data_IF_185248815557
#
_entry.id   IF_185248815557
#
_cell.length_a   1.000
_cell.length_b   1.000
_cell.length_c   1.000
_cell.angle_alpha   90.00
_cell.angle_beta   90.00
_cell.angle_gamma   90.00
#
_symmetry.space_group_name_H-M   'P 1'
#
loop_
_entity.id
_entity.type
_entity.pdbx_description
1 polymer ?
#
# COMPACT_ATOMS: atom_id res chain seq x y z
N UNK A 1 4.78 11.59 -13.64
CA UNK A 1 3.41 11.73 -13.04
C UNK A 1 2.40 12.58 -14.24
N UNK A 2 3.11 14.06 -14.49
CA UNK A 2 2.09 15.28 -15.22
C UNK A 2 1.81 14.68 -16.70
N UNK A 3 2.69 14.11 -17.22
CA UNK A 3 2.28 12.77 -18.73
C UNK A 3 1.05 12.27 -17.84
N UNK A 4 0.95 11.34 -17.04
CA UNK A 4 -0.32 10.25 -16.42
C UNK A 4 -1.26 11.39 -16.40
N UNK A 5 -1.25 12.66 -15.89
CA UNK A 5 -1.94 13.62 -15.34
C UNK A 5 -3.11 14.09 -16.62
N UNK A 6 -1.91 14.46 -17.88
CA UNK A 6 -2.26 15.10 -18.92
C UNK A 6 -2.52 13.78 -20.61
N UNK A 7 -3.15 12.61 -19.54
CA UNK A 7 -3.67 11.75 -20.44
C UNK A 7 -2.78 10.68 -21.16
N UNK A 8 -1.49 10.71 -21.16
CA UNK A 8 -0.65 9.75 -21.57
C UNK A 8 -0.95 8.22 -21.66
N UNK A 9 -1.89 7.56 -20.28
CA UNK A 9 -1.98 6.82 -20.05
C UNK A 9 -3.70 6.10 -21.12
N UNK A 10 -4.10 7.40 -21.67
CA UNK A 10 -4.94 7.63 -22.40
C UNK A 10 -4.54 7.45 -24.09
N UNK A 11 -3.36 7.48 -24.19
CA UNK A 11 -2.35 7.90 -25.41
C UNK A 11 -1.81 6.22 -25.65
N UNK A 12 -1.66 5.82 -24.43
CA UNK A 12 -1.16 4.31 -24.69
C UNK A 12 -1.96 3.73 -24.80
N UNK A 13 -2.58 3.41 -24.21
CA UNK A 13 -3.81 2.60 -24.32
C UNK A 13 -4.91 2.65 -25.55
N UNK A 14 -5.18 3.98 -26.00
CA UNK A 14 -6.07 4.15 -27.46
C UNK A 14 -4.61 3.75 -28.42
N UNK A 15 -3.54 3.65 -28.15
CA UNK A 15 -2.44 3.41 -29.62
C UNK A 15 -2.47 1.73 -29.10
N UNK A 16 -2.65 0.82 -27.99
CA UNK A 16 -2.01 -0.88 -27.91
C UNK A 16 -2.77 -1.08 -29.06
N UNK A 17 -3.72 -1.11 -30.26
CA UNK A 17 -4.23 -2.05 -31.39
C UNK A 17 -2.89 -1.87 -32.09
N UNK A 18 -2.62 -0.30 -32.21
CA UNK A 18 -1.07 0.13 -33.27
C UNK A 18 -0.02 -0.96 -32.87
N UNK A 19 0.47 -0.63 -30.98
CA UNK A 19 1.52 -1.28 -31.25
C UNK A 19 1.86 -2.68 -30.74
N UNK A 20 0.47 -3.60 -31.14
CA UNK A 20 0.34 -4.74 -31.24
C UNK A 20 0.23 -5.20 -32.89
N UNK A 21 0.02 -3.79 -33.74
CA UNK A 21 0.18 -4.51 -35.30
C UNK A 21 1.53 -4.33 -35.23
N UNK A 22 1.99 -3.54 -35.13
CA UNK A 22 3.61 -3.00 -35.03
C UNK A 22 4.57 -3.66 -34.66
N UNK A 23 4.73 -4.13 -33.35
CA UNK A 23 5.56 -4.60 -32.34
C UNK A 23 5.25 -5.85 -31.66
N UNK A 24 3.60 -6.17 -32.21
CA UNK A 24 3.69 -7.40 -31.80
C UNK A 24 3.04 -7.30 -30.42
N UNK A 25 2.43 -8.62 -30.05
CA UNK A 25 1.96 -8.83 -28.71
C UNK A 25 2.29 -8.26 -27.56
N UNK A 26 3.02 -9.20 -27.65
CA UNK A 26 4.48 -9.08 -26.42
C UNK A 26 4.71 -7.79 -26.13
N UNK A 27 4.76 -6.38 -27.02
CA UNK A 27 5.39 -5.48 -26.15
C UNK A 27 3.85 -4.89 -26.65
N UNK A 28 2.69 -4.87 -26.62
CA UNK A 28 1.66 -4.23 -26.39
C UNK A 28 0.95 -4.74 -24.85
N UNK A 29 1.33 -5.75 -24.74
CA UNK A 29 1.60 -6.41 -23.15
C UNK A 29 1.88 -6.09 -22.35
N UNK A 30 3.64 -5.81 -22.70
CA UNK A 30 4.62 -5.31 -21.95
C UNK A 30 3.92 -3.73 -21.30
N UNK A 31 3.36 -2.89 -22.61
CA UNK A 31 3.21 -1.82 -22.26
C UNK A 31 2.20 -1.38 -21.40
N UNK A 32 1.02 -2.88 -20.91
CA UNK A 32 0.17 -3.01 -20.15
C UNK A 32 0.54 -2.73 -19.03
N UNK A 33 1.60 -4.23 -19.05
CA UNK A 33 1.46 -4.13 -17.41
C UNK A 33 2.76 -3.02 -16.83
N UNK A 34 3.30 -2.07 -17.76
CA UNK A 34 4.30 -1.18 -17.58
C UNK A 34 2.97 -0.39 -16.64
N UNK A 35 1.94 -0.27 -17.32
CA UNK A 35 0.51 1.11 -16.56
C UNK A 35 0.25 0.42 -15.23
N UNK A 36 0.23 -0.89 -15.50
CA UNK A 36 -0.32 -1.62 -13.78
C UNK A 36 -0.06 -0.56 -12.71
N UNK A 37 0.84 -0.30 -12.56
CA UNK A 37 1.32 0.02 -11.13
C UNK A 37 0.89 1.93 -10.97
N UNK A 38 0.45 1.96 -11.73
CA UNK A 38 -0.63 3.16 -12.06
C UNK A 38 -1.85 3.67 -11.50
N UNK A 39 -2.70 2.41 -12.13
CA UNK A 39 -4.25 2.48 -12.26
C UNK A 39 -4.56 2.75 -10.96
N UNK A 40 -4.08 2.32 -9.66
CA UNK A 40 -4.86 2.52 -8.07
C UNK A 40 -4.68 4.26 -7.82
N UNK A 41 -3.82 4.88 -8.82
CA UNK A 41 -4.28 6.58 -8.19
C UNK A 41 -5.76 6.93 -9.05
N UNK A 42 -5.92 7.46 -8.02
CA UNK A 42 -7.53 7.54 -8.38
C UNK A 42 -7.84 9.18 -9.71
N UNK A 43 -7.16 9.62 -9.81
CA UNK A 43 -6.97 10.50 -10.65
C UNK A 43 -6.92 9.75 -12.24
N UNK A 44 -6.20 8.87 -12.49
CA UNK A 44 -5.50 7.88 -13.42
C UNK A 44 -7.13 7.03 -13.40
N UNK A 45 -7.69 6.24 -12.54
CA UNK A 45 -8.91 5.36 -12.40
C UNK A 45 -9.78 6.42 -12.77
N UNK A 46 -10.38 7.27 -12.69
CA UNK A 46 -11.41 8.34 -12.90
C UNK A 46 -10.90 8.75 -14.48
N UNK A 47 -10.23 9.12 -14.36
CA UNK A 47 -9.81 9.86 -16.72
C UNK A 47 -10.16 8.00 -16.74
N UNK A 48 -9.48 7.12 -16.99
CA UNK A 48 -9.77 5.70 -17.53
C UNK A 48 -11.25 5.13 -17.32
N UNK A 49 -12.06 5.75 -16.50
CA UNK A 49 -13.60 5.14 -16.20
C UNK A 49 -14.27 5.95 -17.03
N UNK A 50 -14.21 7.55 -17.25
CA UNK A 50 -14.38 8.66 -17.85
C UNK A 50 -14.45 8.29 -19.51
N UNK A 51 -13.57 7.90 -20.06
CA UNK A 51 -13.56 7.39 -21.63
C UNK A 51 -13.63 5.32 -21.93
N UNK A 52 -14.71 5.03 -20.93
CA UNK A 52 -14.61 3.26 -20.78
C UNK A 52 -12.97 3.26 -21.33
N UNK A 53 -11.80 3.72 -21.43
CA UNK A 53 -10.15 2.94 -21.26
C UNK A 53 -10.76 1.64 -21.05
N UNK A 54 -10.87 1.13 -20.13
CA UNK A 54 -10.84 -0.29 -19.67
C UNK A 54 -11.43 -1.18 -20.37
N UNK A 55 -12.19 -0.82 -21.47
CA UNK A 55 -12.62 -2.12 -22.28
C UNK A 55 -11.47 -2.52 -22.58
N UNK A 56 -10.16 -2.19 -23.54
CA UNK A 56 -9.59 -2.35 -24.37
C UNK A 56 -8.26 -2.67 -23.17
N UNK A 57 -8.43 -3.20 -21.73
CA UNK A 57 -7.89 -3.88 -20.97
C UNK A 57 -8.45 -5.42 -20.78
N UNK A 58 -9.99 -5.55 -21.19
CA UNK A 58 -10.33 -6.19 -21.18
C UNK A 58 -10.04 -7.11 -22.59
N UNK A 59 -9.50 -6.36 -23.72
CA UNK A 59 -9.64 -7.09 -25.06
C UNK A 59 -8.64 -8.38 -25.20
N UNK A 60 -8.63 -9.38 -25.84
CA UNK A 60 -7.89 -10.09 -26.02
C UNK A 60 -6.79 -9.67 -26.80
N UNK A 61 -5.38 -9.57 -26.46
CA UNK A 61 -3.95 -9.53 -27.04
C UNK A 61 -3.14 -10.68 -26.91
N UNK A 62 -3.00 -10.71 -28.21
CA UNK A 62 -2.43 -12.88 -28.70
C UNK A 62 -2.87 -13.60 -27.83
N UNK A 63 -2.73 -14.69 -28.01
CA UNK A 63 -2.98 -16.37 -27.26
C UNK A 63 -2.23 -16.93 -26.26
N UNK A 64 -1.12 -16.02 -26.15
CA UNK A 64 0.04 -16.56 -25.30
C UNK A 64 -0.54 -17.28 -23.97
N UNK A 65 -0.17 -18.13 -23.20
CA UNK A 65 -0.19 -18.17 -22.06
C UNK A 65 -0.05 -17.09 -20.53
N UNK A 66 1.22 -16.69 -21.10
CA UNK A 66 2.05 -15.05 -20.59
C UNK A 66 0.68 -13.86 -20.97
N UNK A 67 -0.02 -13.66 -21.96
CA UNK A 67 -1.36 -13.03 -21.97
C UNK A 67 -2.34 -13.30 -21.32
N UNK A 68 -2.55 -14.31 -21.19
CA UNK A 68 -3.70 -14.69 -19.92
C UNK A 68 -3.92 -14.26 -19.07
N UNK A 69 -2.02 -14.35 -18.34
CA UNK A 69 -2.30 -14.23 -16.93
C UNK A 69 -2.08 -12.84 -17.05
N UNK A 70 -1.33 -11.61 -17.56
CA UNK A 70 -1.51 -10.54 -17.85
C UNK A 70 -2.78 -9.77 -17.91
N UNK A 71 -4.12 -10.40 -18.88
CA UNK A 71 -5.29 -10.17 -18.87
C UNK A 71 -5.92 -10.60 -17.81
N UNK A 72 -5.31 -11.35 -17.08
CA UNK A 72 -6.46 -12.12 -15.70
C UNK A 72 -6.12 -10.24 -14.70
N UNK A 73 -4.90 -10.34 -14.42
CA UNK A 73 -4.30 -9.35 -13.54
C UNK A 73 -5.08 -8.03 -13.85
N UNK A 74 -4.62 -7.92 -14.63
CA UNK A 74 -5.60 -6.23 -14.87
C UNK A 74 -6.90 -6.34 -14.68
N UNK A 75 -7.28 -7.38 -14.89
CA UNK A 75 -9.32 -7.16 -15.09
C UNK A 75 -9.57 -7.21 -13.59
N UNK A 76 -8.72 -8.41 -12.62
CA UNK A 76 -8.82 -8.17 -10.99
C UNK A 76 -8.59 -6.70 -10.49
N UNK A 77 -7.42 -6.28 -11.00
CA UNK A 77 -6.82 -4.73 -10.77
C UNK A 77 -7.95 -3.98 -11.12
N UNK A 78 -8.53 -3.77 -12.41
CA UNK A 78 -9.32 -3.28 -12.51
C UNK A 78 -11.30 -3.12 -11.52
N UNK A 79 -11.50 -4.69 -11.20
CA UNK A 79 -12.83 -4.77 -10.66
C UNK A 79 -12.54 -4.48 -8.83
N UNK A 80 -11.37 -4.21 -8.36
CA UNK A 80 -10.75 -3.94 -7.29
C UNK A 80 -10.56 -2.36 -6.82
N UNK A 81 -10.38 -1.50 -8.52
CA UNK A 81 -10.28 -0.16 -8.05
C UNK A 81 -11.57 0.38 -8.61
N UNK A 82 -12.99 -0.02 -9.29
CA UNK A 82 -13.87 0.20 -9.44
C UNK A 82 -14.55 -0.19 -7.94
N UNK A 83 -14.39 -0.95 -7.57
CA UNK A 83 -14.90 -1.36 -6.02
C UNK A 83 -14.81 -0.51 -5.44
N UNK A 84 -13.39 0.05 -5.17
CA UNK A 84 -13.11 1.06 -4.58
C UNK A 84 -13.06 2.80 -5.01
N UNK A 85 -13.64 3.08 -6.15
CA UNK A 85 -13.89 4.56 -6.58
C UNK A 85 -15.31 4.81 -6.58
N UNK A 86 -15.91 3.69 -6.82
CA UNK A 86 -17.62 3.73 -7.69
C UNK A 86 -18.33 3.07 -6.30
N UNK A 87 -17.67 2.46 -5.34
CA UNK A 87 -18.82 1.38 -4.57
C UNK A 87 -19.03 1.64 -3.43
N UNK A 88 -17.98 2.82 -2.88
CA UNK A 88 -18.22 3.81 -1.87
C UNK A 88 -18.64 5.21 -2.18
N UNK A 89 -19.59 5.74 -1.60
CA UNK A 89 -20.26 6.86 -1.78
C UNK A 89 -18.88 7.62 -0.70
N UNK A 90 -18.75 8.90 -1.46
CA UNK A 90 -17.49 9.66 -1.49
C UNK A 90 -17.87 10.27 0.19
N UNK A 91 -19.19 10.03 0.19
CA UNK A 91 -19.02 10.76 1.68
C UNK A 91 -18.43 9.93 3.04
N UNK A 92 -18.22 8.30 2.87
CA UNK A 92 -18.10 7.46 3.92
C UNK A 92 -16.65 7.63 4.41
N UNK A 93 -15.97 8.39 4.82
CA UNK A 93 -14.80 8.71 5.68
C UNK A 93 -13.46 9.12 4.84
N UNK A 94 -13.25 10.30 5.48
CA UNK A 94 -11.94 10.41 4.92
C UNK A 94 -10.87 9.71 5.76
N UNK A 95 -9.80 9.31 4.75
CA UNK A 95 -8.53 8.45 5.47
C UNK A 95 -7.85 9.61 6.12
N UNK A 96 -7.98 9.80 7.18
CA UNK A 96 -7.32 9.90 8.36
C UNK A 96 -5.61 9.84 8.39
N UNK A 97 -4.68 10.53 8.30
CA UNK A 97 -3.34 10.35 7.32
C UNK A 97 -2.66 11.28 9.06
N UNK A 98 -1.88 10.03 9.71
CA UNK A 98 -0.74 10.72 10.47
C UNK A 98 0.13 9.65 10.90
N UNK A 99 1.54 9.93 10.82
CA UNK A 99 2.44 9.54 10.51
C UNK A 99 2.87 9.35 12.35
N UNK A 100 2.10 9.78 13.15
CA UNK A 100 2.34 10.12 14.60
C UNK A 100 1.59 8.41 15.01
N UNK A 101 2.48 7.27 15.19
CA UNK A 101 1.61 5.79 15.61
C UNK A 101 1.10 6.26 17.22
N UNK A 102 1.70 7.29 17.61
CA UNK A 102 0.49 7.36 19.49
C UNK A 102 -0.98 8.01 18.70
N UNK A 103 -0.85 8.35 17.71
CA UNK A 103 -2.69 8.73 17.64
C UNK A 103 -3.63 7.43 17.00
N UNK A 104 -3.66 6.75 17.15
CA UNK A 104 -4.56 5.28 17.33
C UNK A 104 -5.65 5.08 17.39
N UNK A 105 -6.13 6.23 17.59
CA UNK A 105 -7.75 6.26 18.41
C UNK A 105 -7.92 7.65 18.61
N UNK A 106 -8.16 8.29 17.42
CA UNK A 106 -8.44 9.84 17.21
C UNK A 106 -9.79 9.68 17.19
N UNK A 107 -10.96 9.07 17.25
CA UNK A 107 -12.07 9.47 17.06
C UNK A 107 -12.80 10.68 17.59
N UNK A 108 -11.66 11.15 18.34
CA UNK A 108 -12.07 13.02 19.01
C UNK A 108 -11.75 13.87 17.85
N UNK A 109 -10.89 13.27 16.35
CA UNK A 109 -10.45 14.48 16.48
C UNK A 109 -11.86 14.09 15.30
N UNK A 110 -12.55 15.20 15.43
CA UNK A 110 -14.05 15.38 14.52
C UNK A 110 -13.56 15.90 13.23
N UNK A 111 -14.10 14.37 12.11
CA UNK A 111 -13.91 15.16 10.93
C UNK A 111 -15.10 16.16 10.47
N UNK A 112 -14.38 17.71 10.78
CA UNK A 112 -15.31 18.57 11.00
C UNK A 112 -14.79 20.09 10.15
N UNK A 113 -13.96 19.54 9.16
CA UNK A 113 -13.32 20.32 8.46
C UNK A 113 -12.14 20.06 7.90
N UNK A 114 -12.21 20.56 6.66
CA UNK A 114 -11.24 20.20 5.13
C UNK A 114 -10.32 20.07 5.36
N UNK A 115 -9.69 18.92 6.17
CA UNK A 115 -8.22 18.27 7.06
C UNK A 115 -7.20 18.29 5.98
N UNK A 116 -5.80 19.18 6.02
CA UNK A 116 -5.15 19.48 5.04
C UNK A 116 -3.89 18.89 6.27
N UNK A 117 -3.50 17.83 5.58
CA UNK A 117 -1.91 16.87 6.27
C UNK A 117 -0.88 17.90 6.62
N UNK A 118 0.00 18.09 7.43
CA UNK A 118 1.12 18.87 7.41
C UNK A 118 1.92 18.00 7.51
N UNK A 119 2.92 18.29 6.11
CA UNK A 119 3.83 17.42 5.59
C UNK A 119 5.23 18.25 6.23
N UNK A 120 6.26 16.95 6.39
CA UNK A 120 7.56 17.39 6.99
C UNK A 120 8.53 18.17 5.86
N UNK A 121 8.59 19.44 6.30
CA UNK A 121 9.28 20.10 5.32
C UNK A 121 11.00 19.60 5.24
N UNK A 122 11.21 18.89 5.68
CA UNK A 122 12.57 18.39 5.61
C UNK A 122 12.32 17.03 4.70
N UNK A 123 11.89 15.87 5.01
CA UNK A 123 12.28 14.60 4.75
C UNK A 123 11.50 15.02 3.12
N UNK A 124 10.14 15.12 3.25
CA UNK A 124 8.94 15.33 2.79
C UNK A 124 8.05 14.01 2.74
N UNK A 125 8.68 13.09 3.35
CA UNK A 125 8.29 11.55 3.48
C UNK A 125 7.19 10.90 5.05
N UNK A 126 7.16 12.03 5.59
CA UNK A 126 6.40 11.72 6.89
C UNK A 126 5.14 13.24 6.89
N UNK A 127 3.48 12.96 7.31
CA UNK A 127 2.79 13.41 7.14
C UNK A 127 1.53 13.56 8.44
N UNK A 128 1.27 14.62 8.84
CA UNK A 128 0.83 14.77 10.63
C UNK A 128 -0.52 15.71 10.29
N UNK A 129 -1.60 15.17 11.04
CA UNK A 129 -2.86 15.67 11.51
C UNK A 129 -2.93 17.28 11.86
N UNK A 130 -1.52 17.55 12.61
CA UNK A 130 -0.94 18.84 13.40
C UNK A 130 0.12 19.21 13.44
N UNK A 131 0.83 19.82 14.32
CA UNK A 131 1.85 20.14 14.54
C UNK A 131 2.36 19.66 15.53
N UNK A 132 1.24 19.09 16.73
CA UNK A 132 1.75 18.87 17.95
C UNK A 132 1.79 16.99 17.78
N UNK A 133 1.28 16.19 17.17
CA UNK A 133 1.56 14.98 16.07
C UNK A 133 3.02 14.95 15.76
N UNK A 134 3.72 15.93 15.26
CA UNK A 134 4.83 16.10 14.36
C UNK A 134 5.58 16.13 15.41
N UNK A 135 5.65 17.09 16.47
CA UNK A 135 6.28 17.28 17.48
C UNK A 135 6.90 16.11 18.55
N UNK A 136 5.51 15.61 19.11
CA UNK A 136 5.53 14.18 19.55
C UNK A 136 6.33 13.29 18.87
N UNK A 137 6.12 13.11 17.86
CA UNK A 137 6.47 11.71 16.48
C UNK A 137 7.64 12.09 16.37
N UNK A 138 8.49 13.35 16.22
CA UNK A 138 10.01 14.03 16.30
C UNK A 138 10.54 13.35 17.65
N UNK A 139 9.75 13.68 18.49
CA UNK A 139 10.98 12.74 20.27
C UNK A 139 10.95 11.62 19.95
N UNK A 140 10.03 10.83 19.39
CA UNK A 140 9.82 9.37 19.76
C UNK A 140 10.24 8.69 18.90
N UNK A 141 10.29 9.09 17.06
CA UNK A 141 11.01 8.12 16.42
C UNK A 141 11.47 9.04 14.88
N UNK A 142 10.78 10.65 14.64
CA UNK A 142 10.97 10.97 13.31
C UNK A 142 12.43 11.84 13.68
N UNK A 143 12.80 12.14 14.52
CA UNK A 143 14.47 12.89 14.44
C UNK A 143 15.39 11.61 14.13
N UNK A 144 15.44 10.42 14.52
CA UNK A 144 16.02 9.23 14.14
C UNK A 144 16.84 9.22 12.54
N UNK A 145 14.74 8.93 11.79
CA UNK A 145 15.03 8.51 10.36
C UNK A 145 14.73 10.11 9.42
N UNK A 146 14.79 11.59 9.82
CA UNK A 146 13.92 12.58 9.11
C UNK A 146 15.77 12.53 8.37
N UNK A 147 16.41 12.61 8.51
CA UNK A 147 17.57 12.51 8.18
C UNK A 147 18.07 11.60 6.59
N UNK A 148 17.96 10.51 7.06
CA UNK A 148 18.09 9.12 6.20
C UNK A 148 16.72 9.48 5.07
N UNK A 149 15.92 9.70 5.60
CA UNK A 149 14.20 9.73 4.27
C UNK A 149 14.51 11.16 3.97
N UNK A 150 15.20 12.16 3.88
CA UNK A 150 15.61 13.58 3.35
C UNK A 150 16.48 13.64 2.60
N UNK A 151 17.34 12.64 2.65
CA UNK A 151 19.12 12.47 1.70
C UNK A 151 18.05 11.71 0.82
N UNK A 152 17.32 10.53 1.03
CA UNK A 152 16.93 9.97 -0.27
C UNK A 152 16.02 10.54 -0.79
N UNK A 153 15.64 11.33 -0.30
CA UNK A 153 14.37 11.95 -1.49
C UNK A 153 15.10 13.79 -1.92
N UNK A 154 15.89 13.84 -1.30
CA UNK A 154 16.95 15.31 -2.36
C UNK A 154 17.77 14.26 -3.45
N UNK A 155 17.67 13.04 -3.53
CA UNK A 155 18.22 12.52 -4.56
C UNK A 155 17.23 12.39 -5.45
N UNK A 156 15.70 12.24 -5.50
CA UNK A 156 14.81 12.31 -6.29
C UNK A 156 14.88 13.36 -7.43
N UNK A 157 14.84 12.62 -8.70
CA UNK A 157 14.39 14.00 -9.18
C UNK A 157 13.01 14.49 -9.45
N UNK A 158 12.49 15.44 -9.66
CA UNK A 158 11.42 16.08 -9.38
C UNK A 158 9.91 15.53 -9.47
N UNK A 159 10.30 14.46 -10.53
CA UNK A 159 9.38 13.94 -11.53
C UNK A 159 8.63 12.56 -10.26
N UNK A 160 9.99 11.86 -9.50
CA UNK A 160 9.98 11.03 -8.80
C UNK A 160 9.33 11.84 -7.56
N UNK A 161 9.38 12.91 -6.83
CA UNK A 161 9.01 13.71 -5.96
C UNK A 161 7.91 14.07 -6.05
N UNK A 162 6.98 13.91 -7.03
CA UNK A 162 6.05 13.67 -7.34
C UNK A 162 4.90 12.61 -6.57
N UNK A 163 5.45 11.18 -6.50
CA UNK A 163 5.23 9.93 -6.48
C UNK A 163 4.80 10.05 -4.76
N UNK A 164 5.12 10.96 -4.21
CA UNK A 164 5.54 10.96 -2.89
C UNK A 164 4.59 11.94 -2.05
N UNK A 165 3.60 12.64 -3.10
CA UNK A 165 2.71 13.44 -2.69
C UNK A 165 1.91 12.71 -2.26
N UNK A 166 1.32 13.48 -1.27
CA UNK A 166 -0.30 13.34 -0.27
C UNK A 166 -0.85 12.50 -0.90
N UNK A 167 -1.40 13.23 -2.49
CA UNK A 167 -2.44 12.36 -2.67
C UNK A 167 -2.27 10.71 -2.95
N UNK A 168 -1.15 10.61 -3.42
CA UNK A 168 -1.09 9.26 -4.04
C UNK A 168 -1.08 8.49 -2.74
N UNK A 169 -0.18 8.97 -1.80
CA UNK A 169 -0.16 7.76 -0.08
C UNK A 169 -1.91 7.74 0.31
N UNK A 170 -2.38 8.34 0.21
CA UNK A 170 -4.12 8.38 0.04
C UNK A 170 -4.59 7.18 -0.80
N UNK A 171 -4.38 7.57 -2.13
CA UNK A 171 -4.38 6.63 -2.84
C UNK A 171 -4.16 5.28 -2.79
N UNK A 172 -3.06 5.10 -2.56
CA UNK A 172 -2.08 3.91 -1.86
C UNK A 172 -2.49 3.03 -0.62
N UNK A 173 -2.84 4.19 0.73
CA UNK A 173 -3.51 3.35 1.45
C UNK A 173 -5.43 3.36 1.65
N UNK A 174 -6.07 3.69 0.39
CA UNK A 174 -7.18 3.75 0.36
C UNK A 174 -7.35 2.27 -0.47
N UNK A 175 -6.27 2.10 -1.53
CA UNK A 175 -6.09 0.76 -1.78
C UNK A 175 -6.29 -0.11 -0.84
N UNK A 176 -5.27 -0.70 0.06
CA UNK A 176 -5.03 -1.33 1.26
C UNK A 176 -5.92 -1.09 1.99
N UNK A 177 -6.67 -0.57 2.21
CA UNK A 177 -7.82 -0.38 3.01
C UNK A 177 -9.27 -1.40 2.50
N UNK A 178 -9.38 -0.92 1.16
CA UNK A 178 -9.77 -1.64 0.31
C UNK A 178 -10.14 -3.38 0.14
N UNK A 179 -8.65 -3.63 -0.18
CA UNK A 179 -8.56 -5.04 -0.44
C UNK A 179 -8.59 -5.43 0.90
N UNK A 180 -8.13 -4.77 1.71
CA UNK A 180 -8.53 -5.82 3.34
C UNK A 180 -9.46 -6.23 3.41
N UNK A 181 -10.43 -4.68 3.10
CA UNK A 181 -12.03 -5.15 3.23
C UNK A 181 -12.83 -5.95 2.03
N UNK A 182 -12.15 -6.42 0.95
CA UNK A 182 -12.50 -7.26 0.46
C UNK A 182 -11.95 -8.94 0.84
N UNK A 183 -10.51 -9.01 0.35
CA UNK A 183 -10.05 -9.86 0.70
C UNK A 183 -9.64 -10.89 1.81
N UNK A 184 -9.37 -9.98 3.17
CA UNK A 184 -9.20 -10.83 4.02
C UNK A 184 -10.18 -11.64 4.84
N UNK A 185 -10.03 -12.63 6.08
CA UNK A 185 -11.11 -13.11 6.35
C UNK A 185 -12.15 -11.91 7.27
N UNK A 186 -13.59 -12.11 8.23
CA UNK A 186 -13.64 -11.74 8.97
C UNK A 186 -12.75 -11.88 10.39
N UNK A 187 -12.71 -10.28 11.38
CA UNK A 187 -12.24 -11.44 12.91
C UNK A 187 -12.92 -12.12 13.43
N UNK A 188 -12.40 -12.53 14.11
CA UNK A 188 -10.69 -12.89 14.58
C UNK A 188 -9.64 -13.85 13.27
N UNK A 189 -8.59 -13.02 13.37
CA UNK A 189 -8.06 -14.23 11.96
C UNK A 189 -7.50 -15.46 12.98
N UNK A 190 -7.32 -15.74 14.00
CA UNK A 190 -6.97 -16.55 15.09
C UNK A 190 -7.39 -17.94 14.14
N UNK A 191 -8.65 -18.05 13.17
CA UNK A 191 -9.05 -19.60 12.87
C UNK A 191 -8.11 -19.78 11.67
N UNK A 192 -7.75 -18.54 10.89
CA UNK A 192 -7.39 -18.83 9.39
C UNK A 192 -6.26 -20.25 9.62
N UNK A 193 -6.19 -21.92 9.24
CA UNK A 193 -5.26 -22.69 9.17
C UNK A 193 -4.23 -21.83 8.30
N UNK A 194 -3.11 -22.21 8.94
CA UNK A 194 -2.05 -21.35 8.37
C UNK A 194 -1.02 -22.56 7.89
N UNK A 195 -0.73 -22.00 6.30
CA UNK A 195 -0.42 -23.34 5.10
C UNK A 195 1.10 -23.63 5.84
N UNK A 196 1.47 -24.58 6.18
CA UNK A 196 2.87 -25.24 6.31
C UNK A 196 2.93 -24.67 8.22
N UNK A 197 2.98 -25.12 8.94
CA UNK A 197 3.84 -24.86 10.33
C UNK A 197 5.30 -25.29 9.97
N UNK A 198 6.17 -24.34 8.65
CA UNK A 198 7.65 -24.92 8.96
C UNK A 198 8.54 -25.24 10.38
N UNK A 199 8.45 -25.88 10.51
CA UNK A 199 9.36 -26.28 11.76
C UNK A 199 10.42 -25.16 11.99
N UNK A 200 9.96 -24.88 13.42
CA UNK A 200 10.59 -23.54 14.01
C UNK A 200 12.22 -23.97 14.20
N UNK A 201 13.22 -23.66 13.74
CA UNK A 201 14.15 -23.26 14.29
C UNK A 201 14.48 -22.48 15.12
N UNK A 202 14.85 -22.96 16.78
CA UNK A 202 14.60 -22.50 17.88
C UNK A 202 15.50 -20.64 17.67
N UNK A 203 15.07 -19.48 17.66
CA UNK A 203 15.56 -18.14 17.96
C UNK A 203 16.74 -18.02 18.61
N UNK A 204 17.85 -17.91 18.27
CA UNK A 204 18.85 -17.44 18.58
C UNK A 204 18.28 -15.82 20.02
N UNK A 205 18.57 -16.12 21.19
CA UNK A 205 18.03 -15.56 21.77
C UNK A 205 19.21 -14.22 22.08
N UNK A 206 20.20 -13.79 21.29
CA UNK A 206 21.30 -12.98 21.46
C UNK A 206 20.91 -11.77 20.69
N UNK A 207 20.59 -11.75 19.73
CA UNK A 207 20.21 -10.38 18.87
C UNK A 207 18.55 -9.96 18.31
N UNK A 208 17.83 -10.39 18.63
CA UNK A 208 16.59 -10.70 18.13
C UNK A 208 15.69 -8.98 19.24
N UNK A 209 15.29 -7.78 18.27
CA UNK A 209 14.98 -6.61 19.23
C UNK A 209 13.58 -6.45 19.36
N UNK A 210 12.74 -7.81 18.86
CA UNK A 210 11.59 -8.36 19.04
C UNK A 210 11.36 -9.74 18.85
N UNK A 211 10.64 -10.35 19.69
CA UNK A 211 10.01 -11.89 19.65
C UNK A 211 8.77 -11.30 19.44
N UNK A 212 7.77 -11.74 18.28
CA UNK A 212 6.64 -11.75 17.71
C UNK A 212 5.69 -13.04 18.47
N UNK A 213 4.55 -13.20 18.87
CA UNK A 213 4.03 -13.68 19.45
C UNK A 213 3.92 -14.86 18.42
N UNK A 214 4.23 -16.92 18.40
CA UNK A 214 3.41 -17.98 17.68
C UNK A 214 2.00 -17.67 17.51
N UNK A 215 2.17 -17.90 16.03
CA UNK A 215 1.13 -17.60 15.19
C UNK A 215 0.48 -16.40 14.70
N UNK A 216 1.33 -15.44 15.40
CA UNK A 216 1.13 -13.71 14.70
C UNK A 216 1.42 -13.75 12.89
N UNK A 217 0.67 -12.78 12.36
CA UNK A 217 0.38 -13.07 10.84
C UNK A 217 1.07 -11.88 10.50
N UNK A 218 0.75 -11.52 8.96
CA UNK A 218 0.84 -10.32 8.31
C UNK A 218 0.44 -10.60 6.92
N UNK A 219 -0.71 -9.56 6.64
CA UNK A 219 -1.51 -9.76 5.24
C UNK A 219 -0.24 -8.51 4.75
N UNK A 220 0.22 -9.05 3.59
CA UNK A 220 1.41 -9.07 2.31
C UNK A 220 0.53 -9.15 1.13
N UNK A 221 1.03 -7.45 0.46
CA UNK A 221 0.16 -6.97 0.02
C UNK A 221 0.79 -6.46 -1.94
N UNK A 222 1.51 -7.86 -2.29
CA UNK A 222 2.52 -7.49 -3.60
C UNK A 222 1.40 -6.67 -4.83
N UNK A 223 1.50 -5.62 -4.93
CA UNK A 223 1.46 -4.95 -5.78
C UNK A 223 1.55 -5.34 -7.44
N UNK A 224 2.59 -5.24 -7.87
CA UNK A 224 3.62 -5.91 -8.62
C UNK A 224 3.29 -7.11 -9.19
N UNK A 225 3.25 -7.71 -8.29
CA UNK A 225 3.25 -9.38 -8.88
C UNK A 225 1.70 -9.43 -9.12
N UNK A 226 0.53 -8.93 -8.75
CA UNK A 226 -0.33 -9.02 -8.67
C UNK A 226 -1.36 -10.31 -7.77
N UNK A 227 -0.58 -10.81 -7.13
CA UNK A 227 -0.76 -12.21 -6.44
C UNK A 227 -2.15 -12.14 -5.89
N UNK A 228 -2.78 -11.17 -5.60
CA UNK A 228 -3.68 -11.03 -4.49
C UNK A 228 -2.87 -10.63 -3.08
N UNK A 229 -3.82 -10.84 -2.00
CA UNK A 229 -3.74 -10.66 -0.78
C UNK A 229 -3.11 -11.82 0.08
N UNK A 230 -1.57 -12.03 0.62
CA UNK A 230 -0.90 -13.33 1.70
C UNK A 230 -0.68 -13.34 3.05
N UNK A 231 -1.27 -13.92 3.21
CA UNK A 231 -0.84 -14.47 5.00
C UNK A 231 0.31 -15.01 5.01
N UNK A 232 1.13 -14.28 5.73
CA UNK A 232 2.76 -15.02 6.20
C UNK A 232 2.77 -14.73 7.50
N UNK A 233 3.90 -16.07 8.03
CA UNK A 233 3.49 -15.76 9.32
C UNK A 233 4.88 -14.56 10.14
N UNK A 234 4.55 -13.84 10.89
CA UNK A 234 4.68 -12.44 10.91
C UNK A 234 6.55 -12.55 11.60
N UNK A 235 7.06 -13.61 12.05
CA UNK A 235 8.11 -13.87 12.82
C UNK A 235 9.54 -13.99 10.90
N UNK A 236 8.83 -14.97 10.53
CA UNK A 236 9.79 -15.19 8.97
C UNK A 236 9.88 -14.02 8.23
N UNK A 237 8.72 -12.81 7.89
CA UNK A 237 8.50 -11.84 7.58
C UNK A 237 9.15 -10.81 8.04
N UNK A 238 9.45 -10.78 8.89
CA UNK A 238 9.86 -9.36 9.91
C UNK A 238 11.32 -9.87 9.28
N UNK A 239 11.99 -10.98 9.71
CA UNK A 239 13.26 -11.09 9.47
C UNK A 239 14.23 -11.25 8.00
N UNK A 240 13.24 -10.75 7.01
CA UNK A 240 13.39 -10.70 5.49
C UNK A 240 13.34 -9.61 4.99
N UNK A 241 12.06 -8.89 5.36
CA UNK A 241 11.49 -7.73 4.72
C UNK A 241 12.02 -6.37 5.54
N UNK A 242 11.82 -6.29 6.80
CA UNK A 242 11.66 -5.26 7.88
C UNK A 242 13.34 -4.79 8.24
N UNK A 243 14.53 -5.59 7.74
CA UNK A 243 16.09 -4.66 7.63
C UNK A 243 16.25 -3.68 6.71
N UNK A 244 16.27 -2.79 6.61
CA UNK A 244 17.06 -1.69 6.12
C UNK A 244 18.72 -2.21 5.51
N UNK A 245 18.47 -1.39 4.60
CA UNK A 245 20.00 -1.72 3.74
C UNK A 245 21.06 -2.45 4.77
N UNK A 246 20.91 -1.10 5.82
CA UNK A 246 22.14 -1.31 6.86
C UNK A 246 21.92 -2.19 7.71
N UNK A 247 20.78 -2.69 7.70
CA UNK A 247 20.76 -4.02 8.76
C UNK A 247 19.63 -3.41 10.12
N UNK A 248 19.31 -2.45 10.03
CA UNK A 248 18.29 -2.06 10.74
C UNK A 248 16.83 -1.98 10.64
N UNK A 249 16.51 -2.43 11.90
CA UNK A 249 15.06 -2.46 11.77
C UNK A 249 13.84 -0.51 12.37
N UNK A 250 13.31 -0.08 11.42
CA UNK A 250 12.61 0.55 11.90
C UNK A 250 11.87 0.77 13.19
N UNK A 251 12.20 1.62 14.24
CA UNK A 251 11.94 1.16 15.35
C UNK A 251 10.57 1.38 15.88
N UNK A 252 9.45 2.18 14.83
CA UNK A 252 8.03 1.97 14.38
C UNK A 252 7.56 0.69 13.92
N UNK A 253 7.86 -0.39 13.32
CA UNK A 253 7.43 -1.37 13.10
C UNK A 253 7.26 -2.41 14.56
N UNK A 254 8.03 -2.39 15.25
CA UNK A 254 8.12 -3.50 16.62
C UNK A 254 6.70 -2.75 17.42
N UNK A 255 6.56 -1.35 17.37
CA UNK A 255 5.70 -0.37 18.18
C UNK A 255 3.94 -1.12 17.18
N UNK A 256 4.02 -0.94 16.13
CA UNK A 256 2.84 -2.11 15.65
C UNK A 256 2.24 -2.95 15.53
N UNK A 257 3.50 -3.88 15.36
CA UNK A 257 3.25 -5.32 15.91
C UNK A 257 2.73 -5.32 17.67
N UNK A 258 3.53 -4.52 18.12
CA UNK A 258 3.26 -4.79 19.91
C UNK A 258 1.37 -4.39 19.72
N UNK A 259 0.78 -3.11 19.45
CA UNK A 259 -0.25 -3.10 19.05
C UNK A 259 -1.45 -3.67 18.44
N UNK A 260 -1.11 -4.45 17.51
CA UNK A 260 -1.90 -5.31 16.86
C UNK A 260 -1.87 -6.77 17.55
N UNK A 261 -0.65 -7.19 17.99
CA UNK A 261 -0.55 -8.40 18.91
C UNK A 261 -1.45 -8.12 20.56
N UNK A 262 -1.64 -7.12 20.99
CA UNK A 262 -2.31 -6.25 22.00
C UNK A 262 -3.55 -6.44 22.03
N UNK A 263 -3.99 -6.12 20.27
CA UNK A 263 -5.76 -6.39 20.40
C UNK A 263 -5.79 -7.80 19.57
N UNK A 264 -5.66 -9.06 20.19
CA UNK A 264 -5.90 -10.01 19.14
C UNK A 264 -7.81 -10.00 18.81
N UNK A 265 -7.59 -10.50 17.44
CA UNK A 265 -9.01 -10.15 16.90
C UNK A 265 -9.69 -9.19 16.48
N UNK A 266 -8.95 -7.67 16.94
CA UNK A 266 -9.96 -6.47 16.48
C UNK A 266 -8.42 -5.26 15.78
N UNK A 267 -7.49 -6.26 15.39
CA UNK A 267 -6.39 -5.47 14.93
C UNK A 267 -5.47 -6.57 13.98
N UNK A 268 -5.29 -6.01 12.60
CA UNK A 268 -4.48 -6.44 11.92
C UNK A 268 -3.36 -5.98 11.79
N UNK A 269 -2.04 -6.31 11.11
CA UNK A 269 -1.11 -6.04 10.00
C UNK A 269 -1.27 -6.00 8.78
N UNK A 270 -0.91 -5.42 7.91
CA UNK A 270 -1.26 -5.41 6.79
C UNK A 270 -0.20 -4.45 5.81
N UNK A 271 0.70 -5.01 4.95
CA UNK A 271 1.86 -4.32 4.24
C UNK A 271 1.67 -4.28 3.06
N UNK A 272 1.40 -2.89 2.41
CA UNK A 272 1.36 -2.83 0.77
C UNK A 272 3.51 -2.58 -0.03
N UNK A 273 2.89 -3.32 -0.99
CA UNK A 273 4.40 -3.16 -1.32
C UNK A 273 4.15 -2.37 -3.32
N UNK A 274 4.72 -1.21 -3.04
CA UNK A 274 3.96 -0.03 -4.01
C UNK A 274 5.47 -0.12 -5.31
N UNK A 275 5.06 -0.29 -6.40
CA UNK A 275 6.83 0.23 -7.33
C UNK A 275 6.41 1.54 -7.23
N UNK A 276 7.83 1.76 -7.40
CA UNK A 276 8.48 3.38 -7.33
C UNK A 276 9.75 3.89 -8.23
N UNK A 277 8.82 3.89 -9.76
CA UNK A 277 9.39 4.20 -10.84
C UNK A 277 10.66 3.32 -11.70
N UNK A 278 11.57 3.09 -10.98
CA UNK A 278 12.41 1.92 -11.25
C UNK A 278 12.40 0.52 -10.80
N UNK A 279 12.73 -0.35 -11.67
CA UNK A 279 12.66 -1.73 -11.53
C UNK A 279 12.99 -3.12 -10.04
N UNK A 280 13.47 -1.50 -9.56
CA UNK A 280 14.24 -1.82 -8.04
C UNK A 280 14.41 -1.10 -6.69
N UNK A 281 13.10 0.13 -7.17
CA UNK A 281 12.86 0.39 -5.70
C UNK A 281 11.36 0.63 -5.27
N UNK A 282 11.06 0.63 -4.05
CA UNK A 282 9.57 -0.29 -3.33
C UNK A 282 9.13 0.89 -2.52
N UNK A 283 8.29 1.57 -2.79
CA UNK A 283 6.95 2.24 -1.39
C UNK A 283 6.80 0.89 -0.64
N UNK A 284 7.15 1.00 0.84
CA UNK A 284 6.37 -0.04 1.65
C UNK A 284 5.58 0.65 2.38
N UNK A 285 4.27 0.35 2.31
CA UNK A 285 3.55 0.92 3.20
C UNK A 285 2.61 -0.13 4.33
N UNK A 286 3.77 0.03 5.71
CA UNK A 286 3.11 -1.12 6.89
C UNK A 286 1.73 -0.22 7.54
N UNK A 287 0.51 -0.89 7.72
CA UNK A 287 -0.52 -0.26 8.13
C UNK A 287 -1.34 -1.34 9.24
N UNK A 288 -1.80 -0.46 10.34
CA UNK A 288 -2.23 -1.47 11.63
C UNK A 288 -3.62 -1.19 11.23
N UNK A 289 -4.27 -1.91 11.02
CA UNK A 289 -5.73 -1.67 10.90
C UNK A 289 -6.98 -2.21 12.23
N UNK A 290 -8.05 -1.84 12.48
CA UNK A 290 -8.83 -2.29 13.36
C UNK A 290 -9.83 -2.66 12.33
N UNK A 291 -10.51 -3.77 13.45
CA UNK A 291 -12.04 -3.91 12.64
C UNK A 291 -12.82 -2.98 13.20
N UNK A 292 -13.94 -3.18 12.22
CA UNK A 292 -15.12 -2.36 12.98
C UNK A 292 -16.32 -3.49 13.47
N UNK A 293 -17.01 -2.93 13.85
CA UNK A 293 -18.59 -3.60 14.66
C UNK A 293 -19.26 -4.41 13.49
N UNK A 294 -19.28 -5.70 13.77
CA UNK A 294 -19.69 -6.51 12.64
C UNK A 294 -21.57 -5.76 12.71
N UNK A 295 -21.84 -5.64 11.53
CA UNK A 295 -23.08 -5.10 10.53
C UNK A 295 -22.57 -4.06 9.68
N UNK A 296 -21.57 -3.28 9.41
CA UNK A 296 -21.12 -2.60 8.44
C UNK A 296 -20.47 -3.78 7.16
N UNK A 297 -20.50 -2.97 5.75
CA UNK A 297 -20.27 -3.19 4.79
C UNK A 297 -18.61 -3.44 4.96
N UNK A 298 -18.22 -2.72 5.70
CA UNK A 298 -16.58 -2.45 5.98
C UNK A 298 -16.31 -2.96 7.42
N UNK A 299 -15.04 -4.17 7.31
CA UNK A 299 -14.51 -5.01 8.29
C UNK A 299 -13.32 -4.41 9.42
N UNK A 300 -12.56 -3.48 8.24
CA UNK A 300 -11.43 -3.27 8.40
C UNK A 300 -11.47 -1.48 8.16
N UNK A 301 -10.76 -0.84 9.36
CA UNK A 301 -10.07 0.54 9.04
C UNK A 301 -8.83 0.73 9.15
N UNK A 302 -8.30 1.90 8.38
CA UNK A 302 -6.39 1.99 8.95
C UNK A 302 -6.25 3.28 9.96
N UNK A 303 -5.58 2.63 10.68
CA UNK A 303 -5.55 3.42 12.05
C UNK A 303 -3.93 4.28 12.15
N UNK A 304 -3.11 3.33 11.43
CA UNK A 304 -1.86 3.95 11.44
C UNK A 304 -1.21 3.35 10.48
N UNK A 305 0.15 4.12 9.87
CA UNK A 305 0.96 3.33 8.66
C UNK A 305 2.09 4.07 8.86
N UNK A 306 3.21 2.79 8.80
CA UNK A 306 4.54 3.44 8.81
C UNK A 306 4.67 3.17 7.20
N UNK A 307 5.62 4.26 6.61
CA UNK A 307 6.15 4.21 5.44
C UNK A 307 7.51 4.15 5.38
N UNK A 308 8.09 2.64 3.94
CA UNK A 308 9.51 2.30 3.98
C UNK A 308 9.98 2.62 3.00
N UNK A 309 11.06 3.43 2.38
CA UNK A 309 11.86 3.13 1.48
C UNK A 309 12.41 2.03 1.07
N UNK A 310 12.77 1.10 0.09
CA UNK A 310 13.73 0.13 0.08
C UNK A 310 14.00 0.18 -1.07
#
# INVERSE_FOLDING_TARGET
>A
MYLIRGGILQCIVGNIPRVESLLGPSQALRALQLMLPYVYHSKVFRAMAKNDDHALFRRPIGASQEAEVIRKNVAVWWDWNTSAYTGRNVEGGQIMFCSNIKHWDTSSHSIRSAWTPKQCSRCHVTMYCSQECQEEDWIAYHSQDCQPLAHWYSGLDDRHKSLISFEIRVDQLRHLELNANLELPHPPLSKVPMPGALSQVPPDPSDKPYTCRPGSVIAVWDVISGTGVRLVPLASYQETAWKSPDGKVDPRLPACVKEMEANPGRSILVEGIFPFISDEKFIHLLVVMKALSLGGQERYRIVTNVIRVV
#
